data_IF_385811265923
#
_entry.id   IF_385811265923
#
_cell.length_a   1.000
_cell.length_b   1.000
_cell.length_c   1.000
_cell.angle_alpha   90.00
_cell.angle_beta   90.00
_cell.angle_gamma   90.00
#
_symmetry.space_group_name_H-M   'P 1'
#
loop_
_entity.id
_entity.type
_entity.pdbx_description
1 polymer ?
#
# COMPACT_ATOMS: atom_id res chain seq x y z
N UNK A 1 -24.57 -14.15 -12.86
CA UNK A 1 -23.74 -14.55 -13.38
C UNK A 1 -22.23 -14.55 -13.28
N UNK A 2 -21.66 -15.75 -12.66
CA UNK A 2 -20.41 -15.82 -12.42
C UNK A 2 -19.68 -16.09 -14.01
N UNK A 3 -18.44 -15.44 -14.42
CA UNK A 3 -17.62 -15.57 -14.99
C UNK A 3 -17.08 -17.09 -15.22
N UNK A 4 -16.79 -17.57 -13.96
CA UNK A 4 -15.92 -18.32 -13.59
C UNK A 4 -16.78 -19.76 -13.11
N UNK A 5 -17.76 -20.36 -13.27
CA UNK A 5 -18.37 -21.76 -13.51
C UNK A 5 -18.48 -21.79 -11.64
N UNK A 6 -19.29 -23.40 -11.72
CA UNK A 6 -19.34 -23.49 -10.27
C UNK A 6 -17.90 -23.68 -9.71
N UNK A 7 -17.68 -23.85 -8.33
CA UNK A 7 -16.33 -23.92 -7.70
C UNK A 7 -15.89 -25.42 -7.88
N UNK A 8 -16.60 -26.37 -8.23
CA UNK A 8 -16.38 -27.72 -8.24
C UNK A 8 -16.02 -28.03 -9.93
N UNK A 9 -15.93 -27.30 -10.95
CA UNK A 9 -15.62 -26.75 -12.32
C UNK A 9 -13.99 -26.26 -12.30
N UNK A 10 -13.62 -25.52 -10.74
CA UNK A 10 -12.22 -24.98 -11.30
C UNK A 10 -11.43 -25.51 -11.30
N UNK A 11 -10.70 -26.00 -12.39
CA UNK A 11 -9.16 -26.86 -12.55
C UNK A 11 -8.36 -25.43 -12.42
N UNK A 12 -7.77 -25.91 -11.13
CA UNK A 12 -6.54 -24.86 -10.71
C UNK A 12 -5.25 -25.96 -11.31
N UNK A 13 -4.76 -24.70 -12.80
CA UNK A 13 -3.51 -25.59 -13.53
C UNK A 13 -2.29 -25.08 -13.29
N UNK A 14 -2.23 -24.46 -12.19
CA UNK A 14 -0.62 -24.70 -11.43
C UNK A 14 -0.98 -24.71 -9.95
N UNK A 15 -0.03 -25.11 -9.24
CA UNK A 15 -0.22 -25.18 -7.61
C UNK A 15 1.27 -24.76 -7.08
N UNK A 16 2.03 -23.84 -6.57
CA UNK A 16 3.47 -23.41 -6.19
C UNK A 16 3.87 -23.07 -4.70
N UNK A 17 4.79 -23.04 -4.09
CA UNK A 17 4.95 -22.74 -2.65
C UNK A 17 4.98 -21.71 -2.40
N UNK A 18 4.34 -20.77 -1.00
CA UNK A 18 4.44 -19.58 -1.04
C UNK A 18 5.33 -19.34 -0.25
N UNK A 19 5.93 -17.54 0.40
CA UNK A 19 6.71 -17.57 1.48
C UNK A 19 6.32 -17.93 2.29
N UNK A 20 7.22 -18.26 3.33
CA UNK A 20 6.92 -19.00 4.85
C UNK A 20 7.14 -18.02 5.94
N UNK A 21 7.97 -16.74 5.39
CA UNK A 21 8.28 -15.78 6.27
C UNK A 21 8.03 -14.45 5.59
N UNK A 22 7.86 -13.75 6.83
CA UNK A 22 7.27 -11.76 6.35
C UNK A 22 8.74 -11.12 5.97
N UNK A 23 9.70 -11.64 6.09
CA UNK A 23 10.99 -11.04 5.33
C UNK A 23 10.97 -11.96 3.87
N UNK A 24 10.78 -13.13 3.93
CA UNK A 24 10.85 -13.57 2.31
C UNK A 24 9.77 -12.91 1.60
N UNK A 25 8.38 -12.81 1.88
CA UNK A 25 7.07 -12.09 1.48
C UNK A 25 7.62 -10.36 1.20
N UNK A 26 8.34 -9.82 2.02
CA UNK A 26 8.46 -8.46 1.90
C UNK A 26 9.45 -8.42 0.49
N UNK A 27 10.78 -9.15 0.84
CA UNK A 27 11.45 -9.48 -0.30
C UNK A 27 10.92 -9.45 -1.43
N UNK A 28 10.12 -10.71 -1.71
CA UNK A 28 9.59 -10.66 -2.93
C UNK A 28 8.33 -9.63 -3.24
N UNK A 29 7.65 -8.68 -2.46
CA UNK A 29 6.96 -7.62 -2.95
C UNK A 29 8.14 -6.46 -3.60
N UNK A 30 8.97 -6.52 -2.80
CA UNK A 30 9.89 -5.36 -3.16
C UNK A 30 10.57 -5.81 -4.32
N UNK A 31 11.06 -6.88 -5.27
CA UNK A 31 10.97 -6.99 -6.23
C UNK A 31 10.54 -6.80 -7.24
N UNK A 32 9.14 -7.00 -7.19
CA UNK A 32 7.94 -7.09 -8.59
C UNK A 32 7.47 -5.49 -8.17
N UNK A 33 7.73 -4.51 -7.11
CA UNK A 33 7.44 -3.13 -7.25
C UNK A 33 8.90 -2.79 -7.99
N UNK A 34 9.98 -2.74 -7.85
CA UNK A 34 11.27 -2.42 -8.04
C UNK A 34 11.21 -2.98 -9.52
N UNK A 35 10.93 -4.10 -10.14
CA UNK A 35 10.93 -4.60 -11.22
C UNK A 35 9.85 -3.67 -12.06
N UNK A 36 8.56 -3.77 -11.42
CA UNK A 36 7.43 -3.65 -12.14
C UNK A 36 7.56 -1.49 -12.50
N UNK A 37 8.28 -1.05 -11.55
CA UNK A 37 9.19 0.56 -11.77
C UNK A 37 10.17 0.90 -12.79
N UNK A 38 11.40 -0.24 -12.79
CA UNK A 38 12.08 -0.55 -13.36
C UNK A 38 11.42 -0.23 -15.23
N UNK A 39 10.74 -1.49 -15.16
CA UNK A 39 9.52 -1.15 -16.92
C UNK A 39 8.99 0.00 -17.09
N UNK A 40 8.32 0.95 -16.17
CA UNK A 40 8.50 1.68 -16.44
C UNK A 40 9.20 3.18 -16.99
N UNK A 41 10.33 3.32 -16.39
CA UNK A 41 11.31 4.26 -16.27
C UNK A 41 12.32 3.46 -17.47
N UNK A 42 12.89 2.49 -17.87
CA UNK A 42 13.07 1.57 -18.64
C UNK A 42 13.26 2.10 -20.12
N UNK A 43 14.11 2.79 -21.02
CA UNK A 43 13.60 3.14 -22.55
C UNK A 43 13.83 1.78 -23.51
N UNK A 44 12.07 2.08 -24.05
CA UNK A 44 12.00 1.07 -24.90
C UNK A 44 12.89 0.44 -26.08
N UNK A 45 14.36 -0.17 -25.54
CA UNK A 45 15.08 -0.64 -26.72
C UNK A 45 14.48 -2.27 -26.44
N UNK A 46 14.03 -2.95 -27.45
CA UNK A 46 13.50 -4.50 -27.35
C UNK A 46 14.57 -5.64 -27.15
N UNK A 47 14.28 -5.92 -25.82
CA UNK A 47 15.22 -7.24 -25.17
C UNK A 47 14.86 -8.52 -26.20
N UNK A 48 14.29 -8.57 -26.78
CA UNK A 48 13.65 -9.27 -27.62
C UNK A 48 14.89 -9.68 -28.64
N UNK A 49 15.71 -10.98 -28.51
CA UNK A 49 17.04 -11.40 -29.10
C UNK A 49 16.56 -11.22 -30.90
N UNK A 50 17.14 -10.14 -31.07
CA UNK A 50 16.78 -10.32 -33.26
C UNK A 50 16.73 -11.50 -33.89
N UNK A 51 17.51 -12.74 -33.38
CA UNK A 51 17.22 -13.79 -33.79
C UNK A 51 16.27 -14.61 -33.31
N UNK A 52 15.68 -14.11 -32.33
CA UNK A 52 13.80 -15.01 -32.02
C UNK A 52 12.95 -14.68 -32.63
N UNK A 53 12.70 -15.94 -33.55
CA UNK A 53 11.64 -15.91 -34.42
C UNK A 53 10.04 -16.34 -33.66
N UNK A 54 9.14 -15.82 -33.72
CA UNK A 54 7.71 -16.61 -32.58
C UNK A 54 7.89 -17.79 -33.11
N UNK A 55 7.26 -18.85 -32.97
CA UNK A 55 6.41 -20.30 -33.08
C UNK A 55 5.53 -20.01 -33.80
N UNK A 56 5.52 -20.41 -34.81
CA UNK A 56 4.49 -20.98 -35.99
C UNK A 56 3.04 -21.45 -35.83
N UNK A 57 2.39 -21.08 -34.94
CA UNK A 57 1.19 -21.23 -34.69
C UNK A 57 -0.05 -20.34 -35.03
N UNK A 58 -0.79 -20.72 -34.89
CA UNK A 58 -2.50 -20.70 -35.50
C UNK A 58 -2.66 -19.60 -34.15
N UNK A 59 -2.98 -18.20 -34.32
CA UNK A 59 -3.19 -17.36 -32.90
C UNK A 59 -4.58 -17.17 -33.33
N UNK A 60 -5.15 -17.15 -32.22
CA UNK A 60 -6.72 -16.92 -32.31
C UNK A 60 -6.95 -15.26 -32.77
N UNK A 61 -7.88 -14.57 -33.93
CA UNK A 61 -8.01 -13.35 -34.39
C UNK A 61 -7.43 -12.16 -33.18
N UNK A 62 -6.48 -11.46 -33.71
CA UNK A 62 -6.22 -10.39 -32.55
C UNK A 62 -7.29 -9.43 -32.63
N UNK A 63 -8.22 -9.43 -30.57
CA UNK A 63 -9.12 -8.69 -30.55
C UNK A 63 -9.06 -7.58 -30.69
N UNK A 64 -9.78 -6.70 -31.15
CA UNK A 64 -9.93 -4.86 -31.08
C UNK A 64 -9.56 -4.22 -29.47
N UNK A 65 -8.03 -4.32 -29.62
CA UNK A 65 -7.83 -3.34 -28.30
C UNK A 65 -7.70 -1.93 -28.09
N UNK A 66 -8.60 -1.47 -27.08
CA UNK A 66 -8.93 -0.26 -26.81
C UNK A 66 -7.06 -0.01 -26.33
N UNK A 67 -6.46 0.91 -27.41
CA UNK A 67 -4.89 1.43 -26.59
C UNK A 67 -5.14 2.49 -25.66
N UNK A 68 -5.89 2.84 -25.69
CA UNK A 68 -6.32 3.73 -23.94
C UNK A 68 -6.40 2.90 -22.66
N UNK A 69 -7.61 1.96 -22.67
CA UNK A 69 -7.63 1.11 -21.89
C UNK A 69 -6.32 0.68 -21.52
N UNK A 70 -5.56 0.14 -22.36
CA UNK A 70 -4.47 -0.86 -22.18
C UNK A 70 -3.51 -0.03 -21.38
N UNK A 71 -3.07 1.54 -22.19
CA UNK A 71 -2.26 2.47 -21.32
C UNK A 71 -2.43 2.57 -20.27
N UNK A 72 -3.88 2.89 -19.11
CA UNK A 72 -4.41 2.81 -17.98
C UNK A 72 -3.96 1.49 -17.50
N UNK A 73 -4.16 0.06 -17.83
CA UNK A 73 -3.94 -1.01 -16.93
C UNK A 73 -2.17 -0.98 -17.09
N UNK A 74 -1.26 -0.70 -18.16
CA UNK A 74 -0.05 -0.53 -17.98
C UNK A 74 0.56 0.44 -16.69
N UNK A 75 -0.29 1.99 -17.26
CA UNK A 75 0.41 2.65 -16.08
C UNK A 75 -0.37 2.30 -14.50
N UNK A 76 -1.43 1.82 -14.52
CA UNK A 76 -1.62 1.31 -13.37
C UNK A 76 -0.42 0.55 -12.68
N UNK A 77 -0.48 -1.23 -13.08
CA UNK A 77 0.56 -1.94 -13.16
C UNK A 77 1.43 -1.25 -12.86
N UNK A 78 2.47 -0.47 -13.61
CA UNK A 78 3.86 0.10 -13.16
C UNK A 78 4.54 0.91 -12.58
N UNK A 79 3.30 1.58 -12.22
CA UNK A 79 3.72 2.83 -11.39
C UNK A 79 2.76 2.95 -10.11
N UNK A 80 2.05 1.91 -9.40
CA UNK A 80 1.44 1.79 -8.35
C UNK A 80 2.65 1.89 -6.63
N UNK A 81 3.79 1.55 -7.08
CA UNK A 81 4.63 1.42 -6.03
C UNK A 81 4.70 2.93 -5.60
N UNK A 82 4.77 4.20 -6.66
CA UNK A 82 4.93 5.47 -6.04
C UNK A 82 3.40 6.04 -5.10
N UNK A 83 2.01 4.98 -5.23
CA UNK A 83 1.03 5.24 -4.84
C UNK A 83 1.54 4.80 -3.14
N UNK A 84 2.65 4.33 -2.62
CA UNK A 84 2.78 4.04 -1.49
C UNK A 84 3.62 5.08 -0.60
N UNK A 85 3.77 6.54 -1.57
CA UNK A 85 4.14 7.35 -0.47
C UNK A 85 2.67 8.41 0.44
N UNK A 86 1.86 8.37 -0.29
CA UNK A 86 0.47 8.66 0.08
C UNK A 86 0.58 8.29 1.49
N UNK A 87 0.38 6.52 1.63
CA UNK A 87 0.49 6.19 3.01
C UNK A 87 1.48 5.96 3.86
N UNK A 88 2.62 6.12 3.37
CA UNK A 88 3.72 6.52 4.50
C UNK A 88 3.51 8.13 5.58
N UNK A 89 3.10 9.30 4.11
CA UNK A 89 2.60 10.21 4.76
C UNK A 89 1.05 10.48 5.93
N UNK A 90 0.58 9.23 5.43
CA UNK A 90 -0.62 9.32 6.68
C UNK A 90 -0.05 9.18 7.71
N UNK A 91 0.95 7.90 8.22
CA UNK A 91 1.17 7.12 9.30
C UNK A 91 2.23 8.77 9.87
N UNK A 92 2.54 9.26 9.13
CA UNK A 92 3.77 10.68 9.48
C UNK A 92 2.57 11.77 10.41
N UNK A 93 1.65 12.12 9.15
CA UNK A 93 0.37 13.24 9.27
C UNK A 93 -0.21 12.67 11.08
N UNK A 94 -0.72 11.12 11.30
CA UNK A 94 -1.35 10.70 12.53
C UNK A 94 -0.06 11.15 13.60
N UNK A 95 0.74 10.75 13.41
CA UNK A 95 2.01 10.48 14.28
C UNK A 95 2.49 12.13 14.62
N UNK A 96 2.65 13.12 13.78
CA UNK A 96 2.45 14.45 14.37
C UNK A 96 1.21 14.71 15.27
N UNK A 97 0.46 14.39 15.17
CA UNK A 97 -1.34 14.79 15.43
C UNK A 97 -1.20 14.52 17.07
N UNK A 98 -0.55 13.13 16.90
CA UNK A 98 -0.95 12.61 18.14
C UNK A 98 0.00 13.27 19.01
N UNK A 99 1.29 13.50 18.81
CA UNK A 99 2.69 13.61 19.43
C UNK A 99 2.24 15.57 19.71
N UNK A 100 1.94 15.91 18.77
CA UNK A 100 1.88 17.49 19.31
C UNK A 100 0.26 18.15 19.88
N UNK A 101 -0.51 17.49 19.36
CA UNK A 101 -2.16 18.08 19.36
C UNK A 101 -2.39 18.33 18.03
N UNK A 102 -1.43 19.47 17.36
CA UNK A 102 -1.61 20.17 16.29
C UNK A 102 -2.56 19.41 15.26
N UNK A 103 -3.66 19.63 14.90
CA UNK A 103 -4.63 19.35 14.07
C UNK A 103 -3.66 20.09 12.06
N UNK A 104 -3.16 19.09 11.13
CA UNK A 104 -2.79 19.99 10.25
C UNK A 104 -3.85 20.02 9.28
N UNK A 105 -5.10 19.79 9.58
CA UNK A 105 -6.36 20.28 8.71
C UNK A 105 -7.68 20.35 9.87
N UNK A 106 -7.23 21.78 10.11
CA UNK A 106 -8.56 21.76 10.76
C UNK A 106 -9.85 22.15 10.35
N UNK A 107 -11.12 21.15 10.14
CA UNK A 107 -12.36 21.02 9.57
C UNK A 107 -13.23 21.47 10.90
N UNK A 108 -14.28 22.33 10.77
CA UNK A 108 -15.29 21.56 11.47
C UNK A 108 -16.06 20.30 11.52
N UNK A 109 -16.54 19.82 12.66
CA UNK A 109 -16.88 18.43 12.52
C UNK A 109 -17.66 18.25 12.15
N UNK A 110 -18.70 18.81 11.70
CA UNK A 110 -19.77 18.57 10.86
C UNK A 110 -19.39 18.79 9.27
N UNK A 111 -18.55 19.42 8.68
CA UNK A 111 -17.88 19.58 7.73
C UNK A 111 -16.59 18.22 7.25
N UNK A 112 -16.45 18.06 8.28
CA UNK A 112 -15.34 16.82 8.21
C UNK A 112 -16.21 15.33 7.99
N UNK A 113 -17.74 15.50 8.98
CA UNK A 113 -18.72 13.92 8.39
C UNK A 113 -19.03 14.44 7.33
N UNK A 114 -20.04 15.22 7.03
CA UNK A 114 -19.84 15.27 5.35
C UNK A 114 -18.94 14.92 4.48
N UNK A 115 -17.61 15.12 4.47
CA UNK A 115 -17.30 14.99 3.56
C UNK A 115 -16.95 13.37 3.45
N UNK A 116 -16.42 13.02 4.80
CA UNK A 116 -15.63 11.18 4.94
C UNK A 116 -16.89 10.40 4.93
N UNK A 117 -18.45 10.89 5.24
CA UNK A 117 -19.23 9.43 5.55
C UNK A 117 -19.41 9.18 3.98
N UNK A 118 -19.82 10.22 3.40
CA UNK A 118 -19.98 9.83 1.75
C UNK A 118 -18.60 8.82 1.18
N UNK A 119 -17.85 9.40 1.17
CA UNK A 119 -16.52 9.09 0.17
C UNK A 119 -16.39 7.60 1.05
N UNK A 120 -16.56 7.48 2.39
CA UNK A 120 -16.28 5.96 2.77
C UNK A 120 -17.27 4.79 2.27
N UNK A 121 -18.37 5.43 2.30
CA UNK A 121 -19.78 4.76 1.37
C UNK A 121 -19.37 4.13 -0.07
N UNK A 122 -19.39 5.14 -0.32
CA UNK A 122 -19.51 5.17 -2.15
C UNK A 122 -17.93 3.93 -2.41
N UNK A 123 -16.94 4.62 -1.74
CA UNK A 123 -15.43 3.44 -1.55
C UNK A 123 -15.84 2.00 -1.16
N UNK A 124 -16.54 2.06 -0.18
CA UNK A 124 -17.14 0.73 0.16
C UNK A 124 -17.71 0.07 -0.92
N UNK A 125 -18.94 0.75 -1.13
CA UNK A 125 -19.80 0.10 -2.07
C UNK A 125 -19.29 -0.13 -3.56
N UNK A 126 -18.32 0.21 -4.14
CA UNK A 126 -17.50 0.01 -5.01
C UNK A 126 -16.17 -1.01 -5.09
N UNK A 127 -15.71 -0.97 -3.64
CA UNK A 127 -14.73 -2.04 -3.63
C UNK A 127 -16.12 -3.42 -3.79
N UNK A 128 -17.15 -3.74 -3.21
CA UNK A 128 -17.82 -4.94 -2.80
C UNK A 128 -18.39 -5.14 -4.40
N UNK A 129 -18.74 -4.14 -4.83
CA UNK A 129 -19.34 -3.94 -6.31
C UNK A 129 -17.77 -4.73 -6.98
N UNK A 130 -17.16 -4.10 -7.17
CA UNK A 130 -15.78 -4.77 -8.29
C UNK A 130 -15.12 -6.25 -7.84
N UNK A 131 -15.35 -6.65 -6.22
CA UNK A 131 -14.48 -7.90 -5.67
C UNK A 131 -15.97 -8.95 -5.36
N UNK A 132 -17.08 -9.13 -5.72
CA UNK A 132 -18.37 -9.75 -5.77
C UNK A 132 -18.22 -11.42 -5.53
N UNK A 133 -17.09 -11.73 -6.20
CA UNK A 133 -16.88 -13.33 -6.12
C UNK A 133 -15.62 -13.29 -5.26
N UNK A 134 -15.27 -12.67 -4.16
CA UNK A 134 -13.65 -12.67 -3.06
C UNK A 134 -14.54 -12.36 -2.30
N UNK A 135 -14.48 -12.88 -1.20
CA UNK A 135 -14.72 -12.73 -0.07
C UNK A 135 -14.45 -11.39 0.94
N UNK A 136 -15.41 -10.59 1.37
CA UNK A 136 -15.26 -9.29 2.18
C UNK A 136 -13.82 -9.17 3.29
N UNK A 137 -13.69 -10.02 3.91
CA UNK A 137 -12.76 -10.59 4.76
C UNK A 137 -11.18 -10.09 4.51
N UNK A 138 -10.91 -11.22 2.87
CA UNK A 138 -9.83 -10.94 2.20
C UNK A 138 -9.52 -9.99 1.49
N UNK A 139 -10.65 -9.11 1.32
CA UNK A 139 -10.63 -8.04 0.69
C UNK A 139 -10.38 -6.95 1.89
N UNK A 140 -10.84 -6.77 2.73
CA UNK A 140 -10.19 -5.79 3.98
C UNK A 140 -8.24 -6.36 4.35
N UNK A 141 -8.07 -7.69 4.47
CA UNK A 141 -6.50 -8.41 4.49
C UNK A 141 -5.72 -7.39 3.65
N UNK A 142 -6.13 -7.48 2.42
CA UNK A 142 -5.42 -6.80 1.40
C UNK A 142 -5.00 -5.24 1.41
N UNK A 143 -6.07 -4.67 1.66
CA UNK A 143 -5.84 -3.39 2.13
C UNK A 143 -4.80 -3.05 3.14
N UNK A 144 -4.93 -4.24 4.21
CA UNK A 144 -4.02 -3.94 5.56
C UNK A 144 -2.68 -4.32 5.03
N UNK A 145 -2.29 -5.47 4.47
CA UNK A 145 -1.16 -5.79 3.85
C UNK A 145 -0.86 -4.88 2.80
N UNK A 146 -1.60 -4.05 2.14
CA UNK A 146 -0.83 -3.30 1.25
C UNK A 146 0.00 -2.27 1.85
N UNK A 147 -0.77 -1.36 2.77
CA UNK A 147 -0.15 -0.27 4.40
C UNK A 147 1.00 -1.25 4.38
N UNK A 148 1.27 -1.91 5.13
CA UNK A 148 2.53 -2.98 5.51
C UNK A 148 3.60 -3.17 4.48
N UNK A 149 3.69 -3.34 2.92
CA UNK A 149 4.08 -3.41 2.08
C UNK A 149 4.80 -1.19 1.70
N UNK A 150 4.10 -0.87 2.43
CA UNK A 150 4.21 0.62 2.09
C UNK A 150 5.53 1.32 1.70
N UNK A 151 6.42 0.47 3.00
CA UNK A 151 7.81 0.71 2.94
C UNK A 151 8.75 0.65 1.90
N UNK A 152 8.11 -1.09 1.64
CA UNK A 152 9.40 -1.92 1.23
C UNK A 152 9.19 -0.81 -0.06
N UNK A 153 8.13 -1.04 -0.64
CA UNK A 153 7.58 -0.35 -2.10
C UNK A 153 8.65 1.03 -1.97
N UNK A 154 8.32 2.05 -1.04
CA UNK A 154 9.20 3.32 -1.31
C UNK A 154 10.81 3.02 -1.53
N UNK A 155 11.69 2.00 -0.75
CA UNK A 155 12.45 1.73 -0.63
C UNK A 155 12.74 1.01 -2.34
N UNK A 156 11.98 0.66 -2.94
CA UNK A 156 12.17 0.08 -4.27
C UNK A 156 12.29 1.09 -5.26
N UNK A 157 11.25 1.88 -4.80
CA UNK A 157 11.05 3.05 -6.19
C UNK A 157 12.28 3.82 -5.76
N UNK A 158 13.11 4.37 -4.65
CA UNK A 158 14.47 5.27 -4.85
C UNK A 158 15.48 4.11 -5.16
N UNK A 159 15.35 2.71 -5.05
CA UNK A 159 16.65 1.96 -5.67
C UNK A 159 16.57 2.10 -6.84
N UNK A 160 15.02 1.82 -7.68
CA UNK A 160 14.87 2.19 -9.15
C UNK A 160 15.46 3.59 -9.81
N UNK A 161 15.17 4.50 -8.90
CA UNK A 161 15.79 5.92 -9.59
C UNK A 161 16.92 6.17 -9.50
N UNK A 162 17.83 5.27 -8.16
CA UNK A 162 19.12 5.21 -7.98
C UNK A 162 19.58 4.26 -9.35
N UNK A 163 18.86 2.86 -9.56
CA UNK A 163 19.52 2.46 -10.70
C UNK A 163 19.29 3.21 -12.43
N UNK A 164 18.33 3.79 -12.45
CA UNK A 164 18.18 5.00 -13.59
C UNK A 164 19.05 5.83 -14.00
N UNK A 165 19.85 6.41 -12.34
CA UNK A 165 20.91 7.64 -12.79
C UNK A 165 22.26 6.52 -12.93
N UNK A 166 22.54 5.28 -12.10
CA UNK A 166 23.70 5.15 -11.98
C UNK A 166 23.97 3.85 -13.00
N UNK A 167 23.07 3.40 -13.66
CA UNK A 167 23.74 2.49 -14.97
C UNK A 167 23.96 1.16 -14.32
N UNK A 168 23.81 1.05 -13.55
CA UNK A 168 24.68 -0.36 -12.97
C UNK A 168 23.18 -1.48 -13.25
N UNK A 169 23.60 -2.53 -13.04
CA UNK A 169 22.60 -3.72 -12.87
C UNK A 169 21.60 -3.86 -11.80
N UNK A 170 20.38 -3.99 -11.83
CA UNK A 170 19.96 -4.52 -10.66
C UNK A 170 20.17 -5.60 -10.19
N UNK A 171 21.09 -5.64 -9.18
CA UNK A 171 21.10 -6.47 -8.34
C UNK A 171 19.92 -7.25 -7.10
N UNK A 172 19.35 -8.31 -7.24
CA UNK A 172 18.17 -8.53 -6.37
C UNK A 172 18.71 -9.73 -5.51
N UNK A 173 18.15 -9.45 -4.19
CA UNK A 173 18.56 -10.66 -3.36
C UNK A 173 17.75 -11.85 -3.56
N UNK A 174 18.62 -12.70 -3.05
CA UNK A 174 17.66 -14.25 -3.75
C UNK A 174 16.79 -14.46 -2.38
N UNK A 175 15.52 -14.70 -2.41
CA UNK A 175 14.46 -15.23 -1.94
C UNK A 175 14.34 -16.05 -0.73
N UNK A 176 15.04 -17.15 -1.74
CA UNK A 176 14.48 -18.67 -0.64
C UNK A 176 16.26 -18.80 0.33
N UNK A 177 16.68 -17.40 0.50
CA UNK A 177 17.97 -17.42 1.56
C UNK A 177 17.98 -16.45 2.70
N UNK A 178 16.20 -15.66 2.91
CA UNK A 178 16.19 -15.13 3.60
C UNK A 178 15.51 -15.46 5.07
N UNK A 179 16.23 -15.86 5.72
CA UNK A 179 16.05 -16.24 7.53
C UNK A 179 15.41 -15.18 8.01
N UNK A 180 14.82 -15.44 9.29
CA UNK A 180 14.24 -14.65 10.20
C UNK A 180 15.08 -13.44 10.62
N UNK A 181 14.54 -12.45 10.76
CA UNK A 181 15.34 -10.98 11.46
C UNK A 181 15.96 -10.13 10.05
N UNK A 182 14.93 -9.82 9.08
CA UNK A 182 15.30 -9.01 7.96
C UNK A 182 14.84 -7.63 8.66
N UNK A 183 16.12 -6.76 8.14
CA UNK A 183 15.84 -4.70 8.82
C UNK A 183 14.82 -4.60 7.97
N UNK A 184 14.16 -5.33 6.87
CA UNK A 184 13.18 -4.71 6.10
C UNK A 184 11.63 -4.56 7.09
N UNK A 185 11.62 -5.49 7.83
CA UNK A 185 10.29 -5.44 9.14
C UNK A 185 10.44 -4.62 9.57
N UNK A 186 11.48 -3.43 10.63
CA UNK A 186 12.18 -2.86 11.27
C UNK A 186 10.91 -1.38 10.69
N UNK A 187 10.54 -0.62 9.59
CA UNK A 187 10.08 0.31 9.78
C UNK A 187 8.94 0.09 10.61
N UNK A 188 7.96 -1.28 9.74
CA UNK A 188 6.54 -1.34 10.40
C UNK A 188 6.50 -1.46 11.72
N UNK A 189 7.67 -1.96 12.43
CA UNK A 189 7.43 -1.75 14.00
C UNK A 189 7.85 -0.84 14.29
N UNK A 190 8.76 -0.38 14.25
CA UNK A 190 9.12 1.36 14.77
C UNK A 190 7.63 2.35 14.34
N UNK A 191 6.94 2.21 13.57
CA UNK A 191 5.30 2.95 13.06
C UNK A 191 4.65 2.21 14.20
N UNK A 192 4.03 0.88 14.50
CA UNK A 192 3.43 0.53 15.25
C UNK A 192 3.98 1.11 16.33
N UNK A 193 5.27 0.96 17.22
CA UNK A 193 5.57 1.51 18.58
C UNK A 193 5.47 2.80 18.74
N UNK A 194 5.40 3.87 17.53
CA UNK A 194 5.82 5.53 17.94
C UNK A 194 4.01 5.64 18.14
N UNK A 195 2.96 4.80 17.04
CA UNK A 195 1.78 5.36 17.06
C UNK A 195 0.59 4.41 18.38
N UNK A 196 1.30 3.39 18.67
CA UNK A 196 1.01 2.77 20.41
C UNK A 196 1.47 4.07 21.79
N UNK A 197 2.79 4.38 21.21
CA UNK A 197 2.92 5.40 22.45
C UNK A 197 2.32 6.68 21.90
N UNK A 198 2.41 7.04 20.64
CA UNK A 198 1.42 8.27 20.33
C UNK A 198 0.01 8.16 20.91
N UNK A 199 -0.72 7.25 20.83
CA UNK A 199 -2.05 7.08 21.38
C UNK A 199 -2.08 7.32 23.00
N UNK A 200 -1.55 6.67 23.49
CA UNK A 200 -1.41 6.56 25.00
C UNK A 200 -0.91 8.46 25.07
N UNK A 201 -0.13 8.76 24.81
CA UNK A 201 0.51 10.35 24.79
C UNK A 201 -0.93 11.32 24.64
N UNK A 202 -1.73 11.26 23.35
CA UNK A 202 -2.61 11.87 23.37
C UNK A 202 -3.73 11.67 24.47
N UNK A 203 -3.96 10.25 24.78
CA UNK A 203 -4.96 10.32 26.10
C UNK A 203 -4.59 11.15 27.07
N UNK A 204 -3.31 11.44 27.38
CA UNK A 204 -2.74 11.91 29.19
C UNK A 204 -3.03 13.29 28.61
N UNK A 205 -2.51 13.49 26.94
CA UNK A 205 -2.97 14.78 27.12
C UNK A 205 -4.22 15.76 27.06
N UNK A 206 -4.99 14.11 26.25
CA UNK A 206 -6.74 14.78 26.61
C UNK A 206 -7.50 15.02 27.76
N UNK A 207 -6.82 14.52 29.02
CA UNK A 207 -7.08 14.06 30.36
C UNK A 207 -6.60 15.67 30.82
N UNK A 208 -5.26 15.67 30.59
CA UNK A 208 -4.44 17.06 31.15
C UNK A 208 -5.32 18.75 30.82
N UNK A 209 -5.97 18.35 29.38
CA UNK A 209 -6.37 19.55 28.72
C UNK A 209 -7.52 19.66 29.46
N UNK A 210 -8.29 18.98 30.04
CA UNK A 210 -10.02 18.42 30.86
C UNK A 210 -9.70 19.49 32.01
N UNK A 211 -8.57 18.69 32.63
CA UNK A 211 -8.74 19.15 34.12
C UNK A 211 -8.33 20.79 33.63
N UNK A 212 -7.14 21.31 32.94
CA UNK A 212 -7.30 22.61 32.96
C UNK A 212 -8.33 23.20 32.77
N UNK A 213 -9.20 22.99 31.46
CA UNK A 213 -10.46 23.69 31.34
C UNK A 213 -11.27 23.98 32.50
N UNK A 214 -11.34 22.03 33.29
CA UNK A 214 -12.14 22.12 34.43
C UNK A 214 -11.79 23.08 35.56
N UNK A 215 -10.60 23.41 35.83
CA UNK A 215 -9.62 24.44 36.60
C UNK A 215 -10.06 25.88 36.72
N UNK A 216 -10.40 26.39 35.17
CA UNK A 216 -10.52 27.68 34.72
C UNK A 216 -12.10 28.06 35.28
N UNK A 217 -12.75 26.45 34.63
CA UNK A 217 -14.06 26.99 35.46
C UNK A 217 -14.54 27.23 36.87
N UNK A 218 -13.16 27.21 37.46
CA UNK A 218 -13.82 26.99 38.63
C UNK A 218 -12.36 28.13 39.22
N UNK A 219 -12.80 29.33 39.07
CA UNK A 219 -11.74 29.99 39.95
C UNK A 219 -12.21 30.36 41.09
N UNK A 220 -11.63 29.55 42.22
CA UNK A 220 -11.02 29.96 43.77
C UNK A 220 -12.65 30.30 44.45
N UNK A 221 -13.27 29.24 44.81
CA UNK A 221 -14.12 29.21 45.97
C UNK A 221 -13.17 29.13 46.99
N UNK A 222 -12.12 30.02 47.49
CA UNK A 222 -11.53 30.01 48.62
C UNK A 222 -10.86 31.22 48.97
N UNK A 223 -11.55 32.18 48.89
CA UNK A 223 -11.40 33.76 49.99
C UNK A 223 -12.57 33.34 50.94
N UNK A 224 -12.00 33.31 52.65
CA UNK A 224 -12.77 33.31 53.57
C UNK A 224 -13.17 31.88 54.00
#
# INVERSE_FOLDING_TARGET
>A
MDLEGEEADRIRLAEGAVPESVAAALAQRKRWAKGNFQIFLRNKKSLVDPEWTPPQVELPPKRKINKFMRWVFFMNLTVYPIGSFPAIFFFYITGYFLYTGQAAIYTSGLRLLMALVPKIVAQSILSALSNRTVDNDDVLRSQQTWFSYAFVHVMAVFETIYWKITGKEAAWANTGALGGNSIMELPNLLVFLAMFFGMMWDTVRYWVSRQLTDNDLKPESVIF
#
